data_IF_257784148142
#
_entry.id   IF_257784148142
#
_cell.length_a   1.000
_cell.length_b   1.000
_cell.length_c   1.000
_cell.angle_alpha   90.00
_cell.angle_beta   90.00
_cell.angle_gamma   90.00
#
_symmetry.space_group_name_H-M   'P 1'
#
loop_
_entity.id
_entity.type
_entity.pdbx_description
1 polymer ?
#
# COMPACT_ATOMS: atom_id res chain seq x y z
N UNK A 1 -15.76 -27.20 -51.23
CA UNK A 1 -16.38 -27.74 -50.16
C UNK A 1 -15.58 -26.72 -49.31
N UNK A 2 -16.65 -26.03 -48.42
CA UNK A 2 -16.24 -25.18 -47.51
C UNK A 2 -15.44 -26.24 -45.82
N UNK A 3 -14.03 -26.35 -45.79
CA UNK A 3 -13.86 -27.10 -44.02
C UNK A 3 -14.28 -26.77 -43.21
N UNK A 4 -15.63 -27.56 -43.17
CA UNK A 4 -16.26 -27.30 -41.53
C UNK A 4 -15.34 -27.03 -40.20
N UNK A 5 -14.36 -27.50 -40.24
CA UNK A 5 -13.07 -27.88 -39.29
C UNK A 5 -12.48 -26.10 -39.22
N UNK A 6 -12.91 -24.95 -40.14
CA UNK A 6 -12.21 -23.80 -40.24
C UNK A 6 -13.30 -23.14 -39.53
N UNK A 7 -14.52 -22.95 -39.65
CA UNK A 7 -15.45 -22.36 -39.47
C UNK A 7 -15.81 -22.69 -37.90
N UNK A 8 -15.78 -23.75 -37.51
CA UNK A 8 -15.58 -23.82 -36.28
C UNK A 8 -14.31 -23.22 -35.18
N UNK A 9 -13.11 -23.31 -35.83
CA UNK A 9 -11.77 -22.76 -35.24
C UNK A 9 -12.44 -21.21 -35.47
N UNK A 10 -12.98 -20.70 -35.97
CA UNK A 10 -13.14 -19.20 -36.69
C UNK A 10 -14.56 -18.76 -35.33
N UNK A 11 -15.39 -20.25 -35.11
CA UNK A 11 -16.46 -19.82 -34.15
C UNK A 11 -15.95 -19.27 -32.98
N UNK A 12 -14.93 -20.19 -32.45
CA UNK A 12 -13.90 -20.52 -30.96
C UNK A 12 -13.35 -19.46 -30.91
N UNK A 13 -12.45 -18.96 -31.82
CA UNK A 13 -11.74 -17.59 -31.83
C UNK A 13 -12.30 -16.61 -31.46
N UNK A 14 -13.66 -16.10 -32.10
CA UNK A 14 -15.11 -15.12 -32.20
C UNK A 14 -15.32 -15.43 -30.47
N UNK A 15 -15.66 -16.42 -29.89
CA UNK A 15 -16.23 -16.35 -28.89
C UNK A 15 -15.06 -16.29 -27.53
N UNK A 16 -14.20 -16.33 -27.59
CA UNK A 16 -13.03 -15.99 -27.10
C UNK A 16 -12.48 -14.74 -27.07
N UNK A 17 -12.90 -13.52 -27.80
CA UNK A 17 -12.77 -12.27 -28.24
C UNK A 17 -14.20 -11.79 -27.75
N UNK A 18 -15.16 -12.05 -27.71
CA UNK A 18 -16.11 -11.77 -26.78
C UNK A 18 -16.73 -11.65 -25.97
N UNK A 19 -16.01 -12.59 -25.01
CA UNK A 19 -16.54 -13.44 -23.81
C UNK A 19 -15.50 -12.54 -22.87
N UNK A 20 -14.42 -11.95 -22.94
CA UNK A 20 -13.06 -11.53 -22.16
C UNK A 20 -13.28 -10.52 -21.56
N UNK A 21 -14.04 -9.17 -21.45
CA UNK A 21 -13.86 -8.04 -20.84
C UNK A 21 -14.70 -8.12 -19.58
N UNK A 22 -14.04 -8.92 -18.58
CA UNK A 22 -14.79 -8.29 -17.61
C UNK A 22 -14.12 -6.82 -16.91
N UNK A 23 -15.32 -6.10 -16.08
CA UNK A 23 -14.84 -4.94 -15.05
C UNK A 23 -14.08 -5.51 -14.08
N UNK A 24 -12.81 -5.28 -14.09
CA UNK A 24 -11.83 -5.38 -12.30
C UNK A 24 -11.68 -4.11 -11.86
N UNK A 25 -12.37 -4.09 -10.50
CA UNK A 25 -12.17 -2.81 -9.48
C UNK A 25 -11.05 -3.16 -8.68
N UNK A 26 -10.16 -2.01 -8.52
CA UNK A 26 -9.18 -2.12 -7.89
C UNK A 26 -9.35 -0.57 -6.97
N UNK A 27 -8.54 -1.12 -5.52
CA UNK A 27 -8.66 0.16 -4.80
C UNK A 27 -7.43 0.42 -4.28
N UNK A 28 -7.15 1.22 -3.75
CA UNK A 28 -5.98 1.74 -3.29
C UNK A 28 -5.53 2.22 -2.17
N UNK A 29 -4.58 2.50 -1.35
CA UNK A 29 -3.79 3.13 0.01
C UNK A 29 -3.36 4.26 -0.64
N UNK A 30 -3.90 5.80 -0.68
CA UNK A 30 -2.76 6.93 -1.20
C UNK A 30 -1.32 6.30 -1.13
N UNK A 31 -0.49 6.22 0.11
CA UNK A 31 0.58 6.19 0.39
C UNK A 31 0.88 5.62 1.81
N UNK A 32 1.83 5.73 2.09
CA UNK A 32 2.61 5.63 3.21
C UNK A 32 3.83 6.23 3.48
N UNK A 33 3.55 6.74 5.25
CA UNK A 33 5.17 7.57 5.58
C UNK A 33 5.78 6.75 6.62
N UNK A 34 7.01 6.23 7.18
CA UNK A 34 7.30 5.71 8.10
C UNK A 34 8.55 6.23 8.82
N UNK A 35 8.69 6.75 9.98
CA UNK A 35 9.51 7.84 10.85
C UNK A 35 9.80 7.15 11.51
N UNK A 36 10.87 7.35 12.35
CA UNK A 36 11.73 6.98 14.01
C UNK A 36 12.16 7.53 14.54
N UNK A 37 11.82 7.64 15.64
CA UNK A 37 12.73 9.03 16.83
C UNK A 37 13.06 8.24 17.43
N UNK A 38 14.51 8.57 18.53
CA UNK A 38 14.97 7.70 19.16
C UNK A 38 14.35 8.54 20.71
N UNK A 39 14.17 7.56 21.40
CA UNK A 39 13.59 8.39 22.81
C UNK A 39 14.58 7.94 24.11
N UNK A 40 16.03 7.82 23.72
CA UNK A 40 16.80 6.94 24.60
C UNK A 40 16.57 5.48 24.93
N UNK A 41 17.80 5.17 25.25
CA UNK A 41 18.01 3.72 25.85
C UNK A 41 18.25 2.94 25.03
N UNK A 42 18.21 3.52 23.74
CA UNK A 42 18.25 2.06 22.46
C UNK A 42 16.68 1.60 22.26
N UNK A 43 16.05 2.61 22.64
CA UNK A 43 14.51 2.95 22.30
C UNK A 43 14.19 3.84 21.44
N UNK A 44 13.50 3.09 20.44
CA UNK A 44 12.79 3.76 19.05
C UNK A 44 11.46 3.62 18.75
N UNK A 45 10.91 4.93 18.96
CA UNK A 45 9.33 4.79 18.40
C UNK A 45 8.87 5.35 16.94
N UNK A 46 8.70 4.04 16.48
CA UNK A 46 8.25 3.91 15.03
C UNK A 46 6.52 4.33 14.58
N UNK A 47 6.44 4.76 14.20
CA UNK A 47 5.43 5.87 13.68
C UNK A 47 5.27 5.26 12.76
N UNK A 48 4.33 4.61 11.60
CA UNK A 48 3.93 4.44 10.36
C UNK A 48 2.69 5.25 10.05
N UNK A 49 2.42 6.40 9.09
CA UNK A 49 1.06 6.76 8.70
C UNK A 49 0.80 6.13 7.56
N UNK A 50 -0.25 5.85 7.32
CA UNK A 50 -1.25 5.27 6.21
C UNK A 50 -2.00 5.93 5.63
N UNK A 51 -2.01 6.36 4.59
CA UNK A 51 -3.14 7.63 3.76
C UNK A 51 -4.05 6.64 2.96
N UNK A 52 -5.01 6.75 2.59
CA UNK A 52 -6.49 6.21 1.73
C UNK A 52 -7.31 7.14 1.04
N UNK A 53 -7.74 7.25 -0.18
CA UNK A 53 -9.14 7.63 -0.25
C UNK A 53 -10.34 7.52 0.41
N UNK A 54 -11.14 8.33 1.15
CA UNK A 54 -12.38 7.76 1.61
C UNK A 54 -13.34 7.19 1.11
N UNK A 55 -13.46 7.61 -0.16
CA UNK A 55 -14.72 7.73 -1.32
C UNK A 55 -14.20 6.00 -1.94
N UNK A 56 -13.26 5.00 -1.57
CA UNK A 56 -12.93 4.09 -2.07
C UNK A 56 -13.56 3.02 -1.28
N UNK A 57 -14.49 2.32 -1.67
CA UNK A 57 -14.62 1.32 -0.83
C UNK A 57 -13.96 0.19 -0.70
N UNK A 58 -13.15 -0.08 -1.17
CA UNK A 58 -11.96 -0.87 -0.95
C UNK A 58 -10.46 -0.39 -0.45
N UNK A 59 -9.38 -1.63 -0.16
CA UNK A 59 -7.87 -1.18 0.34
C UNK A 59 -8.38 -0.19 2.15
N UNK A 60 -9.21 -0.65 2.73
CA UNK A 60 -9.62 -0.49 4.43
C UNK A 60 -8.48 -0.28 5.02
N UNK A 61 -8.14 0.95 5.62
CA UNK A 61 -6.73 0.36 6.76
C UNK A 61 -6.90 -0.43 7.39
N UNK A 62 -5.73 -1.43 7.60
CA UNK A 62 -5.75 -2.42 8.29
C UNK A 62 -6.10 -2.31 9.81
N UNK A 63 -6.44 -3.30 10.41
CA UNK A 63 -6.75 -3.39 11.87
C UNK A 63 -5.20 -3.20 12.80
N UNK A 64 -3.91 -3.84 12.02
CA UNK A 64 -2.99 -4.00 12.69
C UNK A 64 -1.65 -3.86 11.29
N UNK A 65 -0.87 -3.49 11.53
CA UNK A 65 0.06 -3.14 10.48
C UNK A 65 1.49 -4.19 10.43
N UNK A 66 1.66 -5.32 9.88
CA UNK A 66 2.98 -5.70 10.10
C UNK A 66 4.20 -4.82 9.87
N UNK A 67 4.88 -4.45 10.67
CA UNK A 67 6.34 -3.84 10.51
C UNK A 67 7.50 -4.64 10.79
N UNK A 68 8.16 -5.12 9.69
CA UNK A 68 9.44 -5.58 9.55
C UNK A 68 10.68 -4.90 9.43
N UNK A 69 11.62 -5.57 10.72
CA UNK A 69 12.60 -5.12 11.21
C UNK A 69 13.58 -6.38 10.58
N UNK A 70 14.84 -5.91 9.54
CA UNK A 70 16.21 -6.78 9.21
C UNK A 70 17.34 -6.51 9.73
N UNK A 71 18.33 -7.62 9.67
CA UNK A 71 19.60 -7.04 10.03
C UNK A 71 19.45 -6.26 8.25
N UNK A 72 20.88 -4.84 8.47
CA UNK A 72 21.01 -4.25 7.41
C UNK A 72 21.74 -5.03 6.66
N UNK A 73 22.94 -6.17 6.98
CA UNK A 73 23.58 -6.57 6.00
C UNK A 73 22.81 -7.99 5.19
N UNK A 74 22.68 -8.74 6.32
CA UNK A 74 22.38 -10.01 5.97
C UNK A 74 20.98 -10.00 5.41
N UNK A 75 19.76 -9.23 5.82
CA UNK A 75 18.89 -9.17 5.36
C UNK A 75 17.92 -9.74 5.93
N UNK A 76 18.25 -10.32 6.89
CA UNK A 76 17.33 -11.97 7.65
C UNK A 76 16.56 -10.91 8.62
N UNK A 77 15.67 -11.27 8.52
CA UNK A 77 13.66 -11.04 9.48
C UNK A 77 14.35 -11.34 11.02
N UNK A 78 14.81 -9.68 11.54
CA UNK A 78 15.07 -9.84 12.89
C UNK A 78 13.58 -9.64 13.91
N UNK A 79 12.77 -8.58 13.73
CA UNK A 79 11.12 -8.44 14.26
C UNK A 79 10.37 -8.78 13.32
N UNK A 80 9.55 -8.43 13.67
CA UNK A 80 8.01 -9.04 12.87
C UNK A 80 7.12 -7.86 13.73
N UNK A 81 6.79 -6.86 13.83
CA UNK A 81 6.01 -5.76 15.10
C UNK A 81 4.85 -5.81 14.04
N UNK A 82 3.49 -6.71 15.26
CA UNK A 82 1.79 -6.07 14.78
C UNK A 82 2.08 -4.92 15.56
N UNK A 83 1.39 -4.22 14.54
CA UNK A 83 1.03 -2.68 15.74
C UNK A 83 0.08 -2.31 15.22
N UNK A 84 -1.10 -1.93 16.34
CA UNK A 84 -2.60 -1.46 16.39
C UNK A 84 -2.97 -0.27 15.54
N UNK A 85 -3.96 -0.24 14.78
CA UNK A 85 -4.64 1.19 14.29
C UNK A 85 -4.84 1.83 15.24
N UNK A 86 -4.91 3.53 15.04
CA UNK A 86 -4.96 4.11 15.97
C UNK A 86 -5.93 4.42 15.39
N UNK A 87 -6.93 6.13 16.06
CA UNK A 87 -8.02 6.97 14.92
C UNK A 87 -7.49 6.60 13.40
N UNK A 88 -9.03 6.74 12.84
CA UNK A 88 -8.58 7.28 11.65
C UNK A 88 -9.03 8.85 11.72
N UNK A 89 -8.53 9.54 10.90
CA UNK A 89 -8.34 10.93 11.08
C UNK A 89 -8.58 11.28 9.73
N UNK A 90 -9.71 11.97 9.19
CA UNK A 90 -10.05 12.61 7.82
C UNK A 90 -8.97 13.94 7.41
N UNK A 91 -8.38 14.03 6.28
CA UNK A 91 -7.54 15.09 6.07
C UNK A 91 -7.74 15.83 4.91
N UNK A 92 -8.12 17.26 5.62
CA UNK A 92 -8.85 18.52 5.24
C UNK A 92 -8.23 18.72 3.62
N UNK A 93 -9.72 19.14 2.92
CA UNK A 93 -9.30 18.94 1.66
C UNK A 93 -8.64 20.66 0.82
N UNK A 94 -8.93 21.24 1.75
CA UNK A 94 -8.24 22.46 1.65
C UNK A 94 -6.16 22.20 2.38
N UNK A 95 -5.71 22.42 1.34
CA UNK A 95 -3.99 22.76 1.76
C UNK A 95 -3.91 24.35 2.22
N UNK A 96 -4.61 25.20 2.22
CA UNK A 96 -4.38 26.70 2.36
C UNK A 96 -3.80 27.32 1.25
N UNK A 97 -3.35 26.74 0.46
CA UNK A 97 -2.46 26.94 -0.38
C UNK A 97 -3.20 27.37 -2.07
N UNK A 98 -3.41 28.78 -2.22
CA UNK A 98 -3.95 29.13 -3.41
C UNK A 98 -3.38 28.89 -4.48
N UNK A 99 -2.11 28.42 -4.83
CA UNK A 99 -1.91 27.38 -6.09
C UNK A 99 -1.80 26.28 -5.97
N UNK A 100 -2.48 25.24 -5.06
CA UNK A 100 -2.71 23.94 -5.11
C UNK A 100 -4.41 23.79 -5.25
N UNK A 101 -5.26 24.30 -6.47
CA UNK A 101 -6.75 23.68 -6.46
C UNK A 101 -6.50 22.06 -6.65
N UNK A 102 -7.25 22.02 -5.62
CA UNK A 102 -7.87 20.59 -5.08
C UNK A 102 -9.09 20.21 -5.69
N UNK A 103 -8.86 19.12 -6.96
CA UNK A 103 -9.71 18.72 -7.66
C UNK A 103 -11.35 18.79 -6.73
N UNK A 104 -12.13 19.00 -7.24
CA UNK A 104 -13.39 18.74 -6.69
C UNK A 104 -13.77 16.78 -6.43
N UNK A 105 -13.64 16.58 -5.16
CA UNK A 105 -14.25 15.42 -4.58
C UNK A 105 -13.03 14.89 -4.15
N UNK A 106 -11.92 15.43 -3.43
CA UNK A 106 -10.61 14.81 -3.02
C UNK A 106 -11.18 14.95 -1.79
N UNK A 107 -11.06 12.98 -1.21
CA UNK A 107 -11.43 13.01 0.21
C UNK A 107 -10.23 11.73 0.62
N UNK A 108 -9.66 12.32 1.85
CA UNK A 108 -8.18 11.53 2.01
C UNK A 108 -8.48 11.16 3.62
N UNK A 109 -8.38 10.35 4.09
CA UNK A 109 -7.96 9.97 5.50
C UNK A 109 -6.83 9.48 5.70
N UNK A 110 -6.27 9.11 6.76
CA UNK A 110 -4.95 8.19 7.53
C UNK A 110 -5.26 7.68 8.43
N UNK A 111 -4.51 6.74 9.45
CA UNK A 111 -4.52 6.29 10.31
C UNK A 111 -2.85 6.28 11.09
N UNK A 112 -2.34 6.40 12.20
CA UNK A 112 -1.10 6.39 12.50
C UNK A 112 -0.95 5.07 12.91
N UNK A 113 -0.24 4.46 12.85
CA UNK A 113 0.25 3.22 14.16
C UNK A 113 2.26 3.01 14.68
N UNK A 114 1.53 3.59 15.68
CA UNK A 114 2.97 3.79 17.27
C UNK A 114 3.01 2.47 17.52
N UNK A 115 4.58 2.38 18.03
CA UNK A 115 4.87 1.22 18.44
C UNK A 115 6.47 2.11 18.80
N UNK A 116 7.12 1.30 20.30
CA UNK A 116 8.46 1.77 21.01
C UNK A 116 9.12 0.43 20.64
N UNK A 117 9.93 -0.13 19.66
CA UNK A 117 10.88 -0.96 19.85
C UNK A 117 12.34 -0.73 20.82
N UNK A 118 12.90 -1.86 21.16
CA UNK A 118 14.10 -1.87 21.29
C UNK A 118 15.11 -2.27 20.45
N UNK A 119 16.33 -1.35 19.81
CA UNK A 119 17.05 -1.72 18.70
C UNK A 119 18.86 -1.29 19.12
N UNK A 120 18.65 -2.24 19.62
CA UNK A 120 20.75 -1.85 20.46
C UNK A 120 21.62 -2.10 19.36
N UNK A 121 22.33 -1.05 19.32
CA UNK A 121 23.67 -0.81 18.17
C UNK A 121 23.98 -2.25 17.94
N UNK A 122 23.96 -2.36 16.75
CA UNK A 122 24.53 -3.51 15.79
C UNK A 122 25.65 -2.77 14.52
N UNK A 123 26.80 -3.24 14.60
CA UNK A 123 27.68 -2.97 13.18
C UNK A 123 26.88 -3.08 12.00
N UNK A 124 25.89 -4.58 11.33
CA UNK A 124 25.13 -4.35 10.23
C UNK A 124 23.57 -3.52 10.40
N UNK A 125 23.37 -2.31 11.30
CA UNK A 125 22.30 -1.19 11.49
C UNK A 125 21.03 -2.41 11.25
N UNK A 126 20.17 -1.51 11.03
CA UNK A 126 18.66 -2.29 10.94
C UNK A 126 18.01 -1.81 10.07
N UNK A 127 17.27 -2.42 8.94
CA UNK A 127 16.81 -1.54 7.91
C UNK A 127 14.92 -2.09 8.41
N UNK A 128 13.95 -1.05 8.32
CA UNK A 128 12.78 -1.36 8.61
C UNK A 128 12.02 -0.99 7.55
N UNK A 129 11.14 -1.96 7.37
CA UNK A 129 10.18 -1.72 6.37
C UNK A 129 8.45 -2.11 6.42
N UNK A 130 7.63 -1.47 6.22
CA UNK A 130 6.20 -2.11 5.77
C UNK A 130 6.22 -1.84 4.65
N UNK A 131 5.32 -3.28 4.17
CA UNK A 131 4.95 -3.59 2.87
C UNK A 131 3.38 -3.90 3.47
N UNK A 132 2.86 -3.43 2.80
CA UNK A 132 1.33 -4.55 1.98
C UNK A 132 1.49 -4.59 1.17
N UNK A 133 0.70 -5.78 0.85
CA UNK A 133 0.45 -6.16 -0.76
C UNK A 133 -0.64 -5.45 -1.30
N UNK A 134 -0.67 -5.39 -3.03
CA UNK A 134 -1.90 -5.05 -3.75
C UNK A 134 -1.25 -3.32 -4.15
N UNK A 135 -0.57 -3.43 -4.69
CA UNK A 135 0.42 -2.12 -5.27
C UNK A 135 -0.49 -1.75 -6.26
N UNK A 136 -1.41 -0.84 -6.88
CA UNK A 136 -2.35 -0.24 -7.86
C UNK A 136 -1.33 -0.40 -9.83
N UNK A 137 -1.91 -1.34 -10.49
CA UNK A 137 -1.53 -1.91 -11.85
C UNK A 137 -1.02 -0.82 -12.40
N UNK A 138 -1.81 0.40 -12.08
CA UNK A 138 -1.79 2.04 -12.55
C UNK A 138 -0.43 2.53 -12.61
N UNK A 139 1.00 2.16 -11.83
CA UNK A 139 2.26 2.82 -11.73
C UNK A 139 2.75 1.90 -12.63
N UNK A 140 3.35 2.39 -13.66
CA UNK A 140 3.80 1.59 -15.23
C UNK A 140 4.86 2.23 -15.05
N UNK A 141 6.19 3.26 -14.18
CA UNK A 141 6.76 3.69 -14.58
C UNK A 141 8.30 2.72 -13.56
N UNK A 142 8.41 1.81 -12.66
CA UNK A 142 9.06 1.07 -12.49
C UNK A 142 9.15 -0.33 -12.59
N UNK A 143 9.88 -0.09 -13.72
CA UNK A 143 10.67 -1.26 -14.59
C UNK A 143 11.71 -2.00 -13.49
#
# INVERSE_FOLDING_TARGET
MPNRTMWLRALWAVILIVGGTFPTWAAHLVGGDLTYTCTGNNMYQLKLVVYRDCNSTGAQLDQTASIGIYDGVSGQLLYNLQVNKGATIPLPANTGNPCLQAPPNICTEYANYITIQSLPPRASGYVISYQRCCRNATITNLN
#
